data_IF_232627981595
#
_entry.id   IF_232627981595
#
_cell.length_a   1.000
_cell.length_b   1.000
_cell.length_c   1.000
_cell.angle_alpha   90.00
_cell.angle_beta   90.00
_cell.angle_gamma   90.00
#
_symmetry.space_group_name_H-M   'P 1'
#
loop_
_entity.id
_entity.type
_entity.pdbx_description
1 polymer ?
#
# COMPACT_ATOMS: atom_id res chain seq x y z
N UNK A 1 -8.16 0.19 6.39
CA UNK A 1 -8.24 1.33 7.46
C UNK A 1 -7.31 1.78 7.86
N UNK A 2 -5.67 1.52 7.25
CA UNK A 2 -4.62 2.55 7.20
C UNK A 2 -4.47 3.34 6.42
N UNK A 3 -4.94 3.49 5.48
CA UNK A 3 -5.42 4.79 4.83
C UNK A 3 -5.31 6.43 5.46
N UNK A 4 -4.32 6.62 6.05
CA UNK A 4 -4.54 8.35 6.52
C UNK A 4 -5.09 7.94 7.74
N UNK A 5 -4.62 6.83 8.62
CA UNK A 5 -4.95 6.41 9.78
C UNK A 5 -3.52 6.01 10.57
N UNK A 6 -3.14 6.32 11.99
CA UNK A 6 -2.04 6.11 12.14
C UNK A 6 -2.31 4.15 12.87
N UNK A 7 -1.75 3.39 12.90
CA UNK A 7 -1.59 1.77 13.00
C UNK A 7 -1.95 1.57 14.57
N UNK A 8 -1.43 2.06 15.84
CA UNK A 8 -1.73 2.57 16.93
C UNK A 8 -3.18 2.50 17.34
N UNK A 9 -4.06 3.47 16.33
CA UNK A 9 -5.21 4.01 16.53
C UNK A 9 -5.74 2.91 15.51
N UNK A 10 -5.93 2.12 14.65
CA UNK A 10 -6.62 1.01 13.70
C UNK A 10 -6.22 -0.25 14.45
N UNK A 11 -5.61 -0.70 15.14
CA UNK A 11 -5.50 -1.68 15.94
C UNK A 11 -6.76 -2.09 16.72
N UNK A 12 -7.06 -1.42 17.65
CA UNK A 12 -8.08 -2.09 18.45
C UNK A 12 -9.54 -1.78 17.53
N UNK A 13 -9.71 -1.09 16.23
CA UNK A 13 -11.00 -1.25 14.87
C UNK A 13 -10.99 -2.39 14.10
N UNK A 14 -9.55 -2.70 13.64
CA UNK A 14 -9.50 -4.12 13.09
C UNK A 14 -9.62 -4.78 13.64
N UNK A 15 -9.10 -5.07 15.35
CA UNK A 15 -9.20 -6.57 16.01
C UNK A 15 -10.99 -6.47 16.33
N UNK A 16 -11.75 -5.55 16.46
CA UNK A 16 -13.08 -5.49 16.50
C UNK A 16 -13.50 -6.40 15.74
N UNK A 17 -13.36 -5.65 14.42
CA UNK A 17 -14.34 -5.56 12.92
C UNK A 17 -13.61 -7.61 12.71
N UNK A 18 -12.46 -7.76 12.30
CA UNK A 18 -11.94 -9.12 12.05
C UNK A 18 -12.74 -10.19 13.07
N UNK A 19 -13.25 -9.63 14.91
CA UNK A 19 -14.01 -10.36 15.68
C UNK A 19 -15.56 -10.11 15.13
N UNK A 20 -16.44 -9.31 14.51
CA UNK A 20 -17.24 -9.45 14.13
C UNK A 20 -17.68 -10.20 13.19
N UNK A 21 -17.05 -9.80 12.17
CA UNK A 21 -16.71 -10.37 10.18
C UNK A 21 -15.36 -10.91 10.41
N UNK A 22 -14.74 -12.34 10.36
CA UNK A 22 -14.04 -12.97 10.34
C UNK A 22 -14.01 -13.21 9.06
N UNK A 23 -14.58 -13.24 8.03
CA UNK A 23 -14.61 -14.05 6.28
C UNK A 23 -15.24 -12.44 5.83
N UNK A 24 -14.81 -12.24 4.35
CA UNK A 24 -15.64 -10.90 3.65
C UNK A 24 -17.54 -11.12 3.39
N UNK A 25 -17.60 -12.86 3.57
CA UNK A 25 -19.40 -13.01 3.07
C UNK A 25 -19.90 -12.30 4.74
N UNK A 26 -19.35 -12.46 6.19
CA UNK A 26 -19.88 -12.23 7.16
C UNK A 26 -20.01 -10.27 7.03
N UNK A 27 -18.88 -9.75 6.68
CA UNK A 27 -19.03 -8.72 6.46
C UNK A 27 -20.17 -7.95 5.05
N UNK A 28 -20.36 -9.06 4.12
CA UNK A 28 -21.64 -8.56 3.29
C UNK A 28 -22.84 -8.79 3.86
N UNK A 29 -23.04 -9.87 4.38
CA UNK A 29 -24.26 -9.60 5.21
C UNK A 29 -24.48 -8.04 6.35
N UNK A 30 -23.57 -7.58 6.58
CA UNK A 30 -23.97 -6.70 7.26
C UNK A 30 -24.56 -5.33 6.65
N UNK A 31 -25.56 -4.78 8.02
CA UNK A 31 -26.17 -3.59 7.75
C UNK A 31 -24.86 -2.11 7.48
N UNK A 32 -25.59 -1.45 6.18
CA UNK A 32 -24.55 0.02 6.24
C UNK A 32 -24.49 0.53 8.22
N UNK A 33 -25.67 0.73 8.28
CA UNK A 33 -25.54 1.28 9.90
C UNK A 33 -24.72 0.84 11.02
N UNK A 34 -24.46 -0.93 11.06
CA UNK A 34 -23.63 -1.86 11.77
C UNK A 34 -21.92 -1.30 11.40
N UNK A 35 -21.93 -1.55 10.04
CA UNK A 35 -20.24 -1.06 9.47
C UNK A 35 -19.62 0.58 9.91
N UNK A 36 -21.03 1.12 9.87
CA UNK A 36 -20.48 2.84 10.32
C UNK A 36 -20.35 2.79 11.86
N UNK A 37 -21.53 2.06 12.26
CA UNK A 37 -20.84 2.24 13.70
C UNK A 37 -19.89 1.54 14.64
N UNK A 38 -19.04 0.44 14.13
CA UNK A 38 -17.97 -0.37 13.93
C UNK A 38 -16.71 0.89 13.76
N UNK A 39 -16.98 1.46 12.41
CA UNK A 39 -16.18 2.35 12.17
C UNK A 39 -15.88 4.01 12.87
N UNK A 40 -16.96 3.99 13.83
CA UNK A 40 -17.18 5.52 14.47
C UNK A 40 -15.59 6.14 15.39
N UNK A 41 -15.32 7.00 14.95
CA UNK A 41 -13.87 7.81 15.06
C UNK A 41 -13.10 6.97 14.71
N UNK A 42 -13.13 6.15 12.95
CA UNK A 42 -11.76 6.11 12.48
C UNK A 42 -11.84 7.90 11.05
N UNK A 43 -12.68 8.40 11.26
CA UNK A 43 -13.26 9.26 10.40
C UNK A 43 -13.41 8.60 9.08
N UNK A 44 -13.78 9.62 7.52
CA UNK A 44 -13.51 8.92 6.09
C UNK A 44 -14.42 7.99 6.08
N UNK A 45 -15.44 8.12 6.88
CA UNK A 45 -16.95 7.64 6.83
C UNK A 45 -17.17 6.56 5.31
N UNK A 46 -16.72 7.38 4.18
CA UNK A 46 -16.97 6.86 2.68
C UNK A 46 -16.32 5.87 2.65
N UNK A 47 -14.45 5.44 3.09
CA UNK A 47 -14.11 4.35 3.28
C UNK A 47 -15.21 3.15 3.75
N UNK A 48 -15.73 3.19 4.45
CA UNK A 48 -16.00 2.05 5.43
C UNK A 48 -17.69 1.43 4.07
N UNK A 49 -18.43 2.92 3.51
CA UNK A 49 -19.40 2.95 2.82
C UNK A 49 -18.81 2.03 1.44
N UNK A 50 -17.49 2.47 0.67
CA UNK A 50 -17.32 2.25 -0.37
C UNK A 50 -16.58 0.38 -0.25
N UNK A 51 -16.14 -0.11 0.79
CA UNK A 51 -15.37 -1.21 1.22
C UNK A 51 -16.53 -2.26 1.58
N UNK A 52 -17.73 -2.22 1.72
CA UNK A 52 -18.59 -2.65 1.96
C UNK A 52 -19.52 -2.71 0.91
N UNK A 53 -19.87 -1.80 -0.15
CA UNK A 53 -20.15 -2.19 -1.53
C UNK A 53 -19.39 -2.75 -2.69
N UNK A 54 -18.49 -2.11 -2.19
CA UNK A 54 -17.37 -3.03 -3.35
C UNK A 54 -17.42 -5.03 -3.09
N UNK A 55 -16.96 -5.07 -1.53
CA UNK A 55 -16.96 -6.61 -1.44
C UNK A 55 -18.58 -7.43 -1.86
N UNK A 56 -19.54 -6.21 -1.81
CA UNK A 56 -20.95 -7.07 -2.07
C UNK A 56 -20.93 -7.31 -3.54
N UNK A 57 -20.08 -6.30 -4.26
CA UNK A 57 -20.19 -6.37 -5.89
C UNK A 57 -18.93 -7.38 -6.29
N UNK A 58 -18.23 -7.59 -5.36
CA UNK A 58 -17.10 -8.79 -5.66
C UNK A 58 -17.73 -10.27 -5.20
N UNK A 59 -18.26 -10.05 -4.28
CA UNK A 59 -18.54 -11.51 -3.36
C UNK A 59 -19.87 -12.06 -4.71
N UNK A 60 -20.59 -11.27 -5.05
CA UNK A 60 -22.18 -11.33 -6.08
C UNK A 60 -21.18 -11.88 -7.58
N UNK A 61 -20.11 -12.63 -7.46
CA UNK A 61 -19.94 -13.02 -8.47
C UNK A 61 -19.78 -14.56 -8.74
N UNK A 62 -19.64 -15.32 -7.33
CA UNK A 62 -19.49 -16.28 -6.78
C UNK A 62 -20.78 -16.77 -5.86
N UNK A 63 -21.22 -18.38 -6.26
CA UNK A 63 -22.21 -18.98 -5.87
C UNK A 63 -22.08 -19.20 -4.23
N UNK A 64 -20.93 -19.43 -3.60
CA UNK A 64 -20.86 -19.65 -2.27
C UNK A 64 -19.73 -19.28 -1.79
N UNK A 65 -19.30 -19.58 -0.36
CA UNK A 65 -18.03 -19.01 -0.36
C UNK A 65 -16.55 -20.08 -0.19
N UNK A 66 -16.93 -21.42 -0.70
CA UNK A 66 -15.91 -22.24 -0.93
C UNK A 66 -15.49 -22.17 -2.39
N UNK A 67 -16.29 -21.13 -3.47
CA UNK A 67 -15.77 -21.08 -5.23
C UNK A 67 -15.03 -19.44 -4.59
N UNK A 68 -14.81 -18.70 -3.30
CA UNK A 68 -13.90 -17.67 -3.17
C UNK A 68 -13.00 -18.11 -2.67
N UNK A 69 -12.80 -19.40 -1.82
CA UNK A 69 -11.28 -19.91 -1.68
C UNK A 69 -10.09 -19.82 -2.59
N UNK A 70 -10.70 -20.33 -3.93
CA UNK A 70 -10.04 -19.77 -4.98
C UNK A 70 -9.43 -18.77 -5.53
N UNK A 71 -9.72 -17.92 -4.87
CA UNK A 71 -9.69 -16.15 -5.63
C UNK A 71 -8.18 -16.02 -5.55
N UNK A 72 -7.62 -15.75 -6.95
CA UNK A 72 -6.34 -15.54 -7.57
C UNK A 72 -6.85 -14.21 -8.32
N UNK A 73 -6.65 -13.21 -7.72
CA UNK A 73 -7.39 -12.10 -8.58
C UNK A 73 -5.47 -11.50 -9.32
N UNK A 74 -6.22 -11.37 -10.86
CA UNK A 74 -5.15 -10.42 -11.65
C UNK A 74 -5.34 -8.83 -11.09
N UNK A 75 -3.85 -8.43 -11.27
CA UNK A 75 -3.59 -6.79 -11.21
C UNK A 75 -5.05 -6.04 -11.87
N UNK A 76 -5.30 -6.90 -13.18
CA UNK A 76 -6.72 -5.82 -13.80
C UNK A 76 -8.23 -6.35 -12.99
N UNK A 77 -8.16 -7.19 -12.67
CA UNK A 77 -9.03 -7.75 -11.75
C UNK A 77 -9.30 -6.81 -10.44
N UNK A 78 -8.28 -6.37 -9.16
CA UNK A 78 -8.29 -6.01 -8.07
C UNK A 78 -8.63 -4.19 -8.43
N UNK A 79 -7.68 -4.06 -9.73
CA UNK A 79 -8.08 -2.37 -9.95
C UNK A 79 -9.74 -1.70 -10.35
N UNK A 80 -10.19 -2.97 -10.58
CA UNK A 80 -12.20 -2.68 -11.05
C UNK A 80 -12.64 -2.79 -9.59
N UNK A 81 -11.84 -3.04 -8.86
CA UNK A 81 -12.73 -3.08 -7.10
C UNK A 81 -12.64 -1.33 -6.80
N UNK A 82 -14.10 -1.26 -6.52
CA UNK A 82 -14.08 0.31 -6.14
C UNK A 82 -13.60 0.42 -4.87
N UNK A 83 -12.30 1.58 -5.37
CA UNK A 83 -11.38 2.14 -4.14
C UNK A 83 -10.15 0.76 -3.75
N UNK A 84 -10.02 0.16 -4.31
CA UNK A 84 -8.77 0.28 -4.88
C UNK A 84 -7.84 0.46 -6.00
N UNK A 85 -6.72 0.63 -5.87
CA UNK A 85 -5.95 1.30 -6.32
C UNK A 85 -4.50 0.80 -7.17
N UNK A 86 -3.63 0.99 -7.74
CA UNK A 86 -2.29 0.23 -7.97
C UNK A 86 -1.54 0.22 -6.64
N UNK A 87 -1.63 1.01 -5.57
CA UNK A 87 -0.81 0.77 -4.47
C UNK A 87 -1.49 -0.37 -3.66
N UNK A 88 -2.75 -0.49 -3.46
CA UNK A 88 -3.36 -1.36 -3.26
C UNK A 88 -3.55 -2.89 -3.58
N UNK A 89 -3.93 -2.79 -4.58
CA UNK A 89 -3.26 -3.81 -5.75
C UNK A 89 -2.51 -4.63 -5.22
N UNK A 90 -1.29 -3.85 -5.49
CA UNK A 90 0.26 -4.06 -5.24
C UNK A 90 0.45 -4.70 -3.78
N UNK A 91 -0.08 -3.80 -3.01
CA UNK A 91 0.04 -4.82 -1.73
C UNK A 91 -0.93 -5.75 -1.04
N UNK A 92 -1.77 -6.18 -1.94
CA UNK A 92 -2.46 -7.27 -1.67
C UNK A 92 -2.17 -8.33 -2.44
N UNK A 93 -1.29 -8.33 -3.62
CA UNK A 93 -0.97 -9.12 -4.91
C UNK A 93 0.60 -9.55 -3.68
N UNK A 94 1.53 -8.72 -2.93
CA UNK A 94 2.49 -8.82 -2.27
C UNK A 94 2.31 -9.76 -1.35
N UNK A 95 1.44 -8.79 -0.20
CA UNK A 95 0.81 -9.89 0.88
C UNK A 95 0.71 -10.94 1.19
N UNK A 96 -0.51 -11.12 0.13
CA UNK A 96 -1.22 -12.18 0.17
C UNK A 96 -1.17 -13.44 -0.78
N UNK A 97 -1.05 -12.99 -1.87
CA UNK A 97 -0.49 -13.78 -2.81
C UNK A 97 0.89 -14.25 -3.20
N UNK A 98 2.16 -13.58 -3.04
CA UNK A 98 3.59 -13.46 -2.75
C UNK A 98 4.23 -13.09 -4.22
N UNK A 99 3.17 -12.65 -4.79
CA UNK A 99 3.58 -11.63 -6.38
C UNK A 99 5.20 -10.89 -5.85
N UNK A 100 6.11 -10.72 -6.59
CA UNK A 100 6.79 -9.91 -6.65
C UNK A 100 6.43 -8.32 -7.51
N UNK A 101 5.60 -7.52 -6.76
CA UNK A 101 5.38 -6.05 -6.93
C UNK A 101 5.29 -5.35 -5.72
N UNK A 102 6.12 -4.18 -6.09
CA UNK A 102 6.50 -3.42 -5.26
C UNK A 102 4.99 -2.26 -4.76
N UNK A 103 4.41 -2.10 -3.79
CA UNK A 103 3.33 -1.61 -3.61
C UNK A 103 3.87 0.34 -3.02
N UNK A 104 3.72 0.85 -4.21
CA UNK A 104 4.55 1.94 -3.91
C UNK A 104 3.65 2.98 -3.73
N UNK A 105 3.62 3.44 -2.08
CA UNK A 105 2.95 4.54 -1.50
C UNK A 105 3.53 6.14 -1.03
N UNK A 106 3.15 7.22 -0.39
CA UNK A 106 3.78 8.13 0.06
C UNK A 106 4.68 7.85 0.80
N UNK A 107 5.18 6.70 1.37
CA UNK A 107 6.47 6.25 1.90
C UNK A 107 7.13 5.13 1.22
N UNK A 108 6.61 5.07 0.71
CA UNK A 108 8.16 4.51 -0.37
C UNK A 108 8.29 6.09 -1.25
N UNK A 109 7.64 6.55 -1.64
CA UNK A 109 8.33 7.96 -2.67
C UNK A 109 9.26 8.39 -1.49
N UNK A 110 8.48 8.71 -0.06
CA UNK A 110 9.86 9.45 0.91
C UNK A 110 11.26 8.91 1.19
N UNK A 111 11.24 7.42 1.35
CA UNK A 111 12.33 6.39 1.41
C UNK A 111 13.39 6.67 0.77
N UNK A 112 13.12 6.15 -0.86
CA UNK A 112 13.29 5.88 -2.39
C UNK A 112 13.94 7.75 -2.76
N UNK A 113 13.37 8.39 -2.47
CA UNK A 113 13.55 9.99 -3.23
C UNK A 113 14.79 10.53 -2.01
N UNK A 114 14.77 9.85 -0.98
CA UNK A 114 16.21 10.38 0.25
C UNK A 114 17.21 9.58 -0.60
N UNK A 115 17.27 8.01 -0.71
CA UNK A 115 18.45 7.19 -0.78
C UNK A 115 18.80 7.37 -2.29
N UNK A 116 17.55 7.60 -3.10
CA UNK A 116 18.13 8.19 -4.75
C UNK A 116 18.85 9.70 -4.85
N UNK A 117 18.15 10.39 -3.90
CA UNK A 117 18.96 11.79 -3.87
C UNK A 117 17.77 12.81 -5.03
N UNK A 118 16.34 12.12 -5.23
CA UNK A 118 15.56 12.42 -6.14
C UNK A 118 14.50 13.88 -5.86
N UNK A 119 14.02 14.44 -6.38
CA UNK A 119 13.20 15.76 -6.09
C UNK A 119 12.31 16.13 -6.67
N UNK A 120 11.44 16.65 -6.30
CA UNK A 120 10.24 17.54 -7.72
C UNK A 120 11.17 18.33 -8.13
N UNK A 121 11.06 19.13 -9.07
CA UNK A 121 11.73 20.49 -9.36
C UNK A 121 10.17 21.04 -11.12
N UNK A 122 11.02 22.21 -11.36
CA UNK A 122 10.11 22.55 -12.69
C UNK A 122 9.73 21.32 -13.54
N UNK A 123 10.90 21.01 -13.81
CA UNK A 123 10.78 19.72 -14.97
C UNK A 123 10.71 18.34 -14.70
N UNK A 124 10.99 18.41 -13.31
CA UNK A 124 10.72 16.70 -12.80
C UNK A 124 9.52 16.31 -11.95
N UNK A 125 8.64 16.26 -12.42
CA UNK A 125 7.51 15.84 -11.92
C UNK A 125 7.30 14.80 -10.67
N UNK A 126 6.21 14.78 -9.96
CA UNK A 126 6.15 13.85 -9.36
C UNK A 126 5.96 12.54 -10.05
N UNK A 127 4.93 12.55 -10.87
CA UNK A 127 4.51 11.47 -11.82
C UNK A 127 5.99 10.75 -12.36
N UNK A 128 6.69 11.28 -12.69
CA UNK A 128 8.07 10.64 -12.83
C UNK A 128 8.58 9.95 -11.76
N UNK A 129 8.88 10.98 -10.76
CA UNK A 129 9.52 10.01 -9.41
C UNK A 129 8.92 8.70 -8.97
N UNK A 130 7.54 9.07 -9.27
CA UNK A 130 6.48 7.82 -8.84
C UNK A 130 6.86 6.53 -9.45
N UNK A 131 7.46 6.57 -10.98
CA UNK A 131 7.38 5.59 -11.79
C UNK A 131 8.95 5.38 -11.53
N UNK A 132 9.70 6.19 -11.53
CA UNK A 132 11.25 5.98 -11.38
C UNK A 132 11.47 4.89 -10.07
N UNK A 133 10.98 5.22 -8.93
CA UNK A 133 11.04 4.76 -7.84
C UNK A 133 10.25 2.97 -7.91
N UNK A 134 8.97 3.06 -8.40
CA UNK A 134 8.50 2.11 -8.91
C UNK A 134 9.05 1.10 -9.46
N UNK A 135 9.99 1.36 -10.80
CA UNK A 135 10.94 0.60 -11.52
C UNK A 135 11.98 0.19 -10.10
N UNK A 136 12.23 0.84 -9.77
CA UNK A 136 13.35 0.95 -8.61
C UNK A 136 13.12 -0.55 -8.14
N UNK A 137 11.85 -0.56 -7.47
CA UNK A 137 11.57 -1.22 -6.32
C UNK A 137 11.01 -2.30 -6.49
N UNK A 138 10.57 -2.17 -7.71
CA UNK A 138 9.94 -3.89 -8.97
C UNK A 138 11.74 -4.86 -9.37
N UNK A 139 12.34 -4.31 -9.13
CA UNK A 139 13.79 -4.73 -9.48
C UNK A 139 14.85 -5.18 -8.18
N UNK A 140 14.29 -4.29 -7.26
CA UNK A 140 15.01 -4.68 -5.71
C UNK A 140 14.34 -5.47 -4.64
N UNK A 141 12.78 -5.82 -5.12
CA UNK A 141 11.92 -7.13 -4.33
C UNK A 141 12.16 -8.23 -4.36
N UNK A 142 12.70 -8.52 -2.54
CA UNK A 142 12.67 -10.17 -2.48
C UNK A 142 11.84 -10.90 -3.51
N UNK A 143 12.03 -11.60 -4.54
CA UNK A 143 10.64 -12.51 -5.14
C UNK A 143 10.61 -13.53 -4.26
N UNK A 144 11.30 -14.23 -3.08
CA UNK A 144 10.56 -15.02 -2.10
C UNK A 144 9.73 -14.32 -1.20
N UNK A 145 9.74 -13.04 -0.60
CA UNK A 145 9.21 -12.60 0.27
C UNK A 145 8.95 -10.97 -0.12
N UNK A 146 8.30 -10.63 -0.75
CA UNK A 146 7.64 -9.37 -1.77
C UNK A 146 6.66 -8.93 -0.58
N UNK A 147 6.34 -9.28 0.31
CA UNK A 147 5.08 -8.67 1.18
C UNK A 147 6.07 -8.47 2.14
N UNK A 148 6.85 -9.02 2.34
CA UNK A 148 7.61 -8.77 3.55
C UNK A 148 8.44 -7.08 3.26
N UNK A 149 9.14 -7.38 2.22
CA UNK A 149 10.06 -6.32 1.63
C UNK A 149 9.10 -5.09 1.46
N UNK A 150 7.84 -5.25 1.23
CA UNK A 150 6.78 -4.44 1.21
C UNK A 150 6.21 -3.39 2.56
N UNK A 151 6.36 -4.44 3.44
CA UNK A 151 6.19 -4.17 4.87
C UNK A 151 7.38 -3.53 5.69
N UNK A 152 8.82 -3.92 5.48
CA UNK A 152 9.72 -3.34 5.39
C UNK A 152 10.12 -1.74 5.57
N UNK A 153 9.96 -1.62 3.95
CA UNK A 153 9.97 -0.06 3.45
C UNK A 153 9.05 0.55 4.28
N UNK A 154 7.32 0.54 4.61
CA UNK A 154 6.42 1.19 5.11
C UNK A 154 7.21 1.31 6.33
N UNK A 155 7.61 0.20 7.42
CA UNK A 155 8.14 0.26 8.42
C UNK A 155 9.23 1.44 9.01
N UNK A 156 10.33 1.25 7.93
CA UNK A 156 11.54 2.19 7.52
C UNK A 156 11.24 3.56 6.93
N UNK A 157 10.07 3.60 6.86
CA UNK A 157 9.58 5.34 6.30
C UNK A 157 9.03 5.71 7.88
N UNK A 158 8.40 4.91 8.30
CA UNK A 158 7.67 5.41 10.02
C UNK A 158 8.63 5.47 11.31
N UNK A 159 9.68 4.97 10.79
CA UNK A 159 10.92 4.76 12.19
C UNK A 159 12.14 5.57 11.91
N UNK A 160 12.84 5.51 10.76
CA UNK A 160 13.74 6.47 10.75
C UNK A 160 13.92 7.28 9.60
N UNK A 161 13.04 6.91 8.29
CA UNK A 161 12.54 8.28 7.55
C UNK A 161 11.74 8.81 7.98
N UNK A 162 11.17 9.16 9.05
CA UNK A 162 10.22 10.02 8.83
C UNK A 162 10.17 11.41 8.22
N UNK A 163 9.18 12.07 8.74
CA UNK A 163 8.65 13.46 7.60
C UNK A 163 9.65 14.58 8.12
N UNK A 164 9.62 15.24 9.85
CA UNK A 164 11.23 15.48 10.08
C UNK A 164 12.05 15.35 10.45
N UNK A 165 12.72 15.25 9.51
CA UNK A 165 14.49 14.90 9.51
C UNK A 165 14.44 13.50 10.10
N UNK A 166 15.33 12.40 8.97
CA UNK A 166 15.59 11.62 8.89
C UNK A 166 16.33 11.19 10.23
N UNK A 167 16.41 10.24 11.06
CA UNK A 167 17.74 10.31 12.24
C UNK A 167 18.78 9.91 11.60
N UNK A 168 19.35 10.96 11.34
CA UNK A 168 20.62 11.24 10.45
C UNK A 168 21.75 9.90 11.08
N UNK A 169 21.86 9.41 11.90
CA UNK A 169 22.74 8.53 12.61
C UNK A 169 21.92 6.82 12.76
N UNK A 170 20.80 6.61 11.98
CA UNK A 170 20.80 5.08 12.17
C UNK A 170 19.99 5.19 10.37
N UNK A 171 20.33 5.99 9.44
CA UNK A 171 20.08 5.71 8.18
C UNK A 171 20.52 4.16 7.65
N UNK A 172 19.90 3.28 7.54
CA UNK A 172 20.22 2.10 7.21
C UNK A 172 20.25 1.59 5.67
N UNK A 173 19.68 2.88 4.68
CA UNK A 173 19.74 2.67 3.58
C UNK A 173 21.29 3.82 2.97
N UNK A 174 22.19 3.73 3.20
CA UNK A 174 22.96 4.49 2.49
C UNK A 174 23.43 3.80 1.31
N UNK A 175 23.53 5.03 0.33
CA UNK A 175 24.35 4.33 -0.88
C UNK A 175 25.88 5.00 -0.64
N UNK A 176 26.07 3.72 -0.71
CA UNK A 176 27.43 3.69 -0.81
C UNK A 176 27.84 3.40 -2.20
N UNK A 177 28.23 4.87 -2.77
CA UNK A 177 27.67 5.12 -4.55
C UNK A 177 27.20 5.81 -5.15
N UNK A 178 27.24 6.97 -5.34
CA UNK A 178 26.11 7.82 -6.27
C UNK A 178 26.47 6.78 -7.71
N UNK A 179 26.37 5.52 -7.90
CA UNK A 179 26.13 4.84 -9.16
C UNK A 179 25.18 4.71 -10.01
N UNK A 180 23.46 4.82 -9.51
CA UNK A 180 22.31 4.05 -10.21
C UNK A 180 21.97 5.34 -10.97
N UNK A 181 22.38 7.16 -10.76
CA UNK A 181 21.89 7.71 -11.31
C UNK A 181 22.61 8.27 -12.91
N UNK A 182 23.50 7.87 -13.35
CA UNK A 182 24.22 8.46 -14.20
C UNK A 182 23.72 7.66 -15.52
N UNK A 183 22.66 7.18 -16.00
CA UNK A 183 22.45 6.31 -17.20
C UNK A 183 21.39 6.60 -17.70
N UNK A 184 20.05 6.84 -16.39
CA UNK A 184 18.58 6.75 -16.89
C UNK A 184 17.41 8.32 -16.93
N UNK A 185 18.73 9.09 -16.15
CA UNK A 185 17.81 10.60 -16.51
C UNK A 185 18.74 11.70 -16.20
N UNK A 186 19.24 12.19 -17.46
CA UNK A 186 20.08 13.77 -17.40
C UNK A 186 19.57 14.64 -16.90
N UNK A 187 19.47 14.64 -15.58
CA UNK A 187 19.74 15.71 -15.09
C UNK A 187 20.52 16.67 -15.48
N UNK A 188 20.22 18.05 -15.92
CA UNK A 188 20.99 18.91 -16.88
C UNK A 188 21.73 19.80 -15.39
N UNK A 189 22.88 19.66 -15.07
CA UNK A 189 23.72 20.50 -14.22
C UNK A 189 23.48 21.75 -14.21
N UNK A 190 22.89 22.21 -12.42
CA UNK A 190 22.84 23.49 -12.58
C UNK A 190 24.22 24.34 -12.05
#
# INVERSE_FOLDING_TARGET
MLQQTQTSTVMPYFNAWMQKWPTIFDLCHATEQEVLALWSGLGYYSRAKRLLSALKGLTSKYKNEEDFETFDPSLSELLEIPGVGHYMASAIQSIVFDLPCAAVDGNFIRVFSRVLGVRQTGEIKLKDIKSLIKETCDDLIDPERPGDFNQAIMDLANTIYVTYAPLANIAVLTTNKTVLFKSRITVPNA
#
